data_IF_909350513033
#
_entry.id   IF_909350513033
#
_cell.length_a   1.000
_cell.length_b   1.000
_cell.length_c   1.000
_cell.angle_alpha   90.00
_cell.angle_beta   90.00
_cell.angle_gamma   90.00
#
_symmetry.space_group_name_H-M   'P 1'
#
loop_
_entity.id
_entity.type
_entity.pdbx_description
1 polymer ?
#
# COMPACT_ATOMS: atom_id res chain seq x y z
N UNK A 1 -7.79 -4.74 -9.26
CA UNK A 1 -8.83 -3.47 -7.99
C UNK A 1 -9.86 -3.80 -7.15
N UNK A 2 -10.80 -4.99 -8.14
CA UNK A 2 -11.68 -5.40 -6.78
C UNK A 2 -11.50 -6.25 -5.67
N UNK A 3 -10.03 -6.89 -6.12
CA UNK A 3 -9.52 -7.78 -4.74
C UNK A 3 -8.91 -6.58 -3.73
N UNK A 4 -8.32 -5.52 -4.51
CA UNK A 4 -7.82 -4.37 -3.32
C UNK A 4 -9.06 -3.98 -2.19
N UNK A 5 -9.97 -3.51 -2.89
CA UNK A 5 -11.60 -3.19 -2.26
C UNK A 5 -11.61 -4.02 -1.07
N UNK A 6 -11.98 -5.14 -1.89
CA UNK A 6 -12.75 -6.37 -1.15
C UNK A 6 -12.21 -6.84 0.49
N UNK A 7 -10.77 -6.60 -0.05
CA UNK A 7 -9.72 -7.10 1.74
C UNK A 7 -9.43 -5.68 2.06
N UNK A 8 -9.86 -4.65 1.78
CA UNK A 8 -9.85 -3.32 2.54
C UNK A 8 -11.58 -2.82 3.22
N UNK A 9 -12.50 -3.51 2.93
CA UNK A 9 -13.49 -3.66 2.99
C UNK A 9 -13.91 -4.71 4.42
N UNK A 10 -13.45 -5.91 4.36
CA UNK A 10 -12.98 -6.51 5.01
C UNK A 10 -11.99 -6.37 6.38
N UNK A 11 -10.58 -5.63 5.94
CA UNK A 11 -10.07 -5.09 6.93
C UNK A 11 -10.99 -4.14 7.92
N UNK A 12 -11.44 -3.46 6.97
CA UNK A 12 -12.66 -2.03 7.85
C UNK A 12 -13.61 -3.08 8.73
N UNK A 13 -14.10 -4.09 8.23
CA UNK A 13 -14.93 -4.42 9.19
C UNK A 13 -14.35 -5.65 10.32
N UNK A 14 -13.10 -5.89 10.29
CA UNK A 14 -11.96 -6.46 11.76
C UNK A 14 -12.05 -5.14 12.40
N UNK A 15 -12.03 -4.24 11.90
CA UNK A 15 -11.12 -2.81 12.77
C UNK A 15 -12.41 -2.81 13.47
N UNK A 16 -13.62 -2.79 12.78
CA UNK A 16 -14.62 -1.73 13.42
C UNK A 16 -15.59 -2.90 14.69
N UNK A 17 -14.90 -4.35 13.99
CA UNK A 17 -15.63 -5.44 15.13
C UNK A 17 -14.88 -5.35 16.40
N UNK A 18 -13.24 -4.35 16.29
CA UNK A 18 -12.18 -4.85 17.55
C UNK A 18 -12.62 -3.19 18.18
N UNK A 19 -13.41 -2.56 17.76
CA UNK A 19 -13.75 -1.02 18.06
C UNK A 19 -12.06 -0.48 18.20
N UNK A 20 -11.48 -0.59 16.94
CA UNK A 20 -9.95 0.03 16.84
C UNK A 20 -10.27 0.91 15.40
N UNK A 21 -9.97 2.01 15.61
CA UNK A 21 -9.60 3.31 14.14
C UNK A 21 -8.90 2.43 13.43
N UNK A 22 -8.86 2.53 11.82
CA UNK A 22 -8.38 1.60 10.95
C UNK A 22 -6.59 2.55 10.89
N UNK A 23 -5.94 2.01 10.66
CA UNK A 23 -4.36 2.71 11.02
C UNK A 23 -4.04 3.43 9.62
N UNK A 24 -4.36 2.65 8.49
CA UNK A 24 -4.47 3.99 7.59
C UNK A 24 -5.64 3.94 6.58
N UNK A 25 -6.29 4.64 5.80
CA UNK A 25 -6.65 5.29 4.79
C UNK A 25 -6.42 5.27 3.89
N UNK A 26 -7.47 4.64 2.40
CA UNK A 26 -6.94 4.77 1.02
C UNK A 26 -8.09 5.11 0.55
N UNK A 27 -8.11 6.08 -0.55
CA UNK A 27 -9.47 6.79 -1.46
C UNK A 27 -8.96 6.02 -2.92
N UNK A 28 -10.46 5.68 -2.88
CA UNK A 28 -10.78 5.09 -3.99
C UNK A 28 -11.65 6.17 -5.19
N UNK A 29 -11.25 6.08 -6.03
CA UNK A 29 -11.39 6.81 -7.12
C UNK A 29 -12.09 5.94 -7.83
N UNK A 30 -13.38 6.15 -8.67
CA UNK A 30 -14.05 4.72 -9.23
C UNK A 30 -15.01 5.85 -10.32
N UNK A 31 -15.44 5.20 -11.50
CA UNK A 31 -16.01 5.16 -12.57
C UNK A 31 -17.68 4.55 -12.65
N UNK A 32 -18.70 5.99 -12.38
CA UNK A 32 -19.77 4.95 -12.11
C UNK A 32 -19.99 4.34 -13.10
N UNK A 33 -20.50 2.85 -12.84
CA UNK A 33 -20.75 1.89 -13.71
C UNK A 33 -19.51 0.38 -13.47
N UNK A 34 -18.83 1.02 -12.83
CA UNK A 34 -17.50 0.52 -11.86
C UNK A 34 -18.26 -1.04 -11.33
N UNK A 35 -17.91 -2.29 -11.40
CA UNK A 35 -18.40 -3.45 -10.54
C UNK A 35 -17.77 -3.40 -8.93
N UNK A 36 -16.94 -2.47 -8.69
CA UNK A 36 -16.26 -2.06 -7.44
C UNK A 36 -16.82 -1.37 -6.62
N UNK A 37 -17.90 -0.71 -7.43
CA UNK A 37 -18.62 0.61 -7.09
C UNK A 37 -20.13 0.13 -6.26
N UNK A 38 -20.34 -0.65 -6.86
CA UNK A 38 -21.53 -1.38 -5.43
C UNK A 38 -20.63 -1.36 -3.59
N UNK A 39 -20.21 -2.64 -4.28
CA UNK A 39 -19.08 -2.48 -2.72
C UNK A 39 -18.84 -1.89 -1.82
N UNK A 40 -18.27 -0.14 -2.20
CA UNK A 40 -17.47 0.87 -2.13
C UNK A 40 -19.31 1.81 -1.19
N UNK A 41 -19.94 1.38 -2.15
CA UNK A 41 -21.52 1.99 -1.36
C UNK A 41 -22.34 1.18 -0.09
N UNK A 42 -22.03 -0.25 -0.50
CA UNK A 42 -22.66 -0.63 0.58
C UNK A 42 -21.73 -0.81 1.67
N UNK A 43 -20.35 -0.71 1.46
CA UNK A 43 -19.66 -0.56 2.66
C UNK A 43 -19.42 1.47 3.07
N UNK A 44 -20.21 2.31 2.88
CA UNK A 44 -20.99 3.65 3.11
C UNK A 44 -22.24 2.97 4.04
N UNK A 45 -23.06 2.46 3.39
CA UNK A 45 -24.42 2.26 3.82
C UNK A 45 -24.19 1.49 5.47
N UNK A 46 -22.92 0.62 5.34
CA UNK A 46 -22.60 0.12 6.93
C UNK A 46 -22.08 1.03 7.61
N UNK A 47 -21.80 2.11 7.18
CA UNK A 47 -20.42 3.03 8.01
C UNK A 47 -19.54 2.56 8.26
N UNK A 48 -18.38 2.08 6.98
CA UNK A 48 -17.06 1.05 7.06
C UNK A 48 -16.72 1.92 6.42
N UNK A 49 -16.86 2.94 5.10
CA UNK A 49 -16.51 3.59 4.04
C UNK A 49 -16.99 5.32 4.21
N UNK A 50 -16.43 6.12 4.02
CA UNK A 50 -16.67 7.33 3.67
C UNK A 50 -16.88 7.98 2.15
N UNK A 51 -18.04 8.41 2.06
CA UNK A 51 -17.41 8.96 0.82
C UNK A 51 -17.45 10.52 0.53
N UNK A 52 -16.54 10.60 0.41
CA UNK A 52 -15.67 11.92 -0.09
C UNK A 52 -16.52 12.52 -1.27
N UNK A 53 -16.92 12.37 -2.21
CA UNK A 53 -17.29 13.30 -3.41
C UNK A 53 -18.30 12.05 -4.43
N UNK A 54 -19.03 12.35 -4.95
CA UNK A 54 -19.83 12.05 -6.13
C UNK A 54 -20.27 12.80 -7.32
N UNK A 55 -19.81 12.10 -8.16
CA UNK A 55 -20.34 13.05 -9.16
C UNK A 55 -20.70 12.08 -10.78
N UNK A 56 -21.77 12.28 -11.65
CA UNK A 56 -22.32 11.83 -12.69
C UNK A 56 -21.13 10.63 -13.42
N UNK A 57 -20.02 11.31 -13.12
CA UNK A 57 -18.91 10.52 -14.00
C UNK A 57 -17.85 9.28 -13.27
N UNK A 58 -17.95 9.79 -12.14
CA UNK A 58 -17.38 8.99 -10.72
C UNK A 58 -17.80 9.22 -9.13
N UNK A 59 -17.06 8.18 -8.53
CA UNK A 59 -17.15 8.61 -7.31
C UNK A 59 -16.48 8.58 -6.48
N UNK A 60 -16.17 8.94 -4.94
CA UNK A 60 -14.52 9.10 -4.48
C UNK A 60 -14.87 8.63 -3.23
N UNK A 61 -14.73 7.28 -2.52
CA UNK A 61 -14.74 6.98 -1.39
C UNK A 61 -13.39 6.40 -0.46
N UNK A 62 -13.37 7.01 0.44
CA UNK A 62 -12.32 6.81 1.54
C UNK A 62 -12.52 5.56 2.94
N UNK A 63 -11.90 4.44 2.96
CA UNK A 63 -11.69 3.10 3.54
C UNK A 63 -10.30 2.78 3.94
N UNK A 64 -10.70 2.35 5.42
CA UNK A 64 -9.64 1.63 6.30
C UNK A 64 -8.62 0.69 5.19
N UNK A 65 -7.65 0.87 5.42
CA UNK A 65 -6.59 -0.39 4.83
C UNK A 65 -5.64 -1.27 5.37
N UNK A 66 -4.89 -2.04 5.18
CA UNK A 66 -3.79 -2.88 6.32
C UNK A 66 -2.68 -1.41 6.21
N UNK A 67 -2.56 -1.74 7.13
CA UNK A 67 -0.81 -0.72 6.80
C UNK A 67 -0.22 -1.79 5.86
N UNK A 68 0.80 -0.55 5.10
CA UNK A 68 1.47 -1.50 4.40
C UNK A 68 2.50 -1.92 4.62
N UNK A 69 2.68 -3.81 4.39
CA UNK A 69 4.12 -3.92 4.89
C UNK A 69 4.94 -3.32 4.69
N UNK A 70 5.22 -2.79 5.91
CA UNK A 70 6.88 -2.04 5.91
C UNK A 70 7.73 -3.25 5.68
N UNK A 71 8.47 -3.39 3.90
CA UNK A 71 9.22 -4.09 3.88
C UNK A 71 10.71 -3.64 4.78
N UNK A 72 10.43 -4.44 5.81
CA UNK A 72 11.44 -4.45 7.40
C UNK A 72 12.99 -4.94 6.65
N UNK A 73 13.85 -4.01 6.22
CA UNK A 73 14.90 -4.44 5.82
C UNK A 73 14.73 -4.93 4.43
N UNK A 74 15.11 -3.89 3.41
CA UNK A 74 16.49 -4.51 1.78
C UNK A 74 17.86 -4.75 3.04
N UNK A 75 17.85 -5.58 3.05
CA UNK A 75 18.88 -6.57 4.07
C UNK A 75 20.49 -5.99 3.77
N UNK A 76 20.91 -5.19 3.69
CA UNK A 76 22.01 -4.32 3.47
C UNK A 76 22.24 -3.54 4.76
N UNK A 77 22.99 -3.88 5.06
CA UNK A 77 23.93 -3.53 6.42
C UNK A 77 23.62 -1.48 5.96
N UNK A 78 23.51 -0.88 7.04
CA UNK A 78 22.87 0.60 6.82
C UNK A 78 24.36 1.12 6.70
N UNK A 79 25.87 0.39 7.15
CA UNK A 79 27.12 0.97 6.84
C UNK A 79 27.56 0.11 6.32
N UNK A 80 27.13 -0.48 4.88
CA UNK A 80 27.65 -1.38 4.08
C UNK A 80 29.36 -1.22 3.24
N UNK A 81 29.41 0.41 3.14
CA UNK A 81 30.04 1.00 3.03
C UNK A 81 32.01 1.13 3.80
N UNK A 82 31.48 0.19 4.76
CA UNK A 82 32.93 0.52 5.62
C UNK A 82 33.38 -0.12 5.73
N UNK A 83 34.46 -0.28 5.27
CA UNK A 83 35.77 -1.24 4.73
C UNK A 83 35.60 -1.36 3.60
N UNK A 84 34.79 -0.85 2.59
CA UNK A 84 35.10 -1.26 1.60
C UNK A 84 35.99 -0.59 0.35
N UNK A 85 36.66 -1.19 -0.38
CA UNK A 85 37.66 -0.36 -1.99
C UNK A 85 36.93 0.86 -2.29
N UNK A 86 37.63 0.87 -3.48
CA UNK A 86 37.26 2.64 -4.14
C UNK A 86 36.40 1.63 -5.11
N UNK A 87 36.71 0.28 -5.98
CA UNK A 87 36.14 -0.72 -6.59
C UNK A 87 34.85 -1.42 -5.93
N UNK A 88 34.89 -1.12 -4.82
CA UNK A 88 33.62 -1.81 -4.41
C UNK A 88 32.55 -1.04 -3.87
N UNK A 89 33.02 0.15 -3.84
CA UNK A 89 32.10 1.18 -3.65
C UNK A 89 31.47 1.44 -4.82
N UNK A 90 31.92 1.38 -5.96
CA UNK A 90 31.09 1.78 -7.06
C UNK A 90 30.49 0.95 -7.88
N UNK A 91 30.71 -0.62 -7.77
CA UNK A 91 29.78 -1.59 -7.73
C UNK A 91 28.51 -2.02 -6.94
N UNK A 92 28.46 -1.06 -5.79
CA UNK A 92 27.18 -0.95 -4.84
C UNK A 92 27.04 -2.13 -3.76
N UNK A 93 26.39 -2.38 -2.82
CA UNK A 93 25.93 -2.95 -1.96
C UNK A 93 25.36 -4.28 -2.54
N UNK A 94 25.05 -4.53 -3.51
CA UNK A 94 24.80 -5.71 -4.08
C UNK A 94 25.67 -6.41 -5.57
N UNK A 95 27.03 -5.82 -5.63
CA UNK A 95 27.52 -5.87 -6.45
C UNK A 95 28.32 -7.57 -6.60
N UNK A 96 28.49 -8.13 -6.93
CA UNK A 96 29.38 -9.71 -7.30
C UNK A 96 30.90 -9.54 -7.69
N UNK A 97 31.41 -10.59 -7.16
CA UNK A 97 33.08 -9.98 -7.76
C UNK A 97 33.40 -9.87 -9.02
N UNK A 98 32.64 -10.03 -9.84
CA UNK A 98 32.69 -9.68 -11.19
C UNK A 98 32.70 -8.26 -11.64
N UNK A 99 31.75 -7.67 -11.24
CA UNK A 99 31.22 -6.56 -11.32
C UNK A 99 32.44 -5.34 -10.52
N UNK A 100 33.14 -5.94 -9.18
CA UNK A 100 34.31 -5.38 -8.67
C UNK A 100 35.05 -5.17 -9.50
N UNK A 101 35.24 -6.04 -10.12
CA UNK A 101 36.80 -6.54 -11.19
C UNK A 101 36.66 -5.38 -12.26
N UNK A 102 35.53 -4.60 -12.98
CA UNK A 102 35.51 -4.05 -14.14
C UNK A 102 35.16 -2.47 -13.42
N UNK A 103 34.69 -2.30 -12.23
CA UNK A 103 34.90 -0.55 -11.33
C UNK A 103 36.06 -0.02 -11.73
#
# INVERSE_FOLDING_TARGET
>A
MIERIQSAVDYSRTQDAAGQPPYQTAQFTLPVGHPGLEILREAHANGIAFQINASPTEECYELGVPAPVTVTQVGIDPQWWIGKSRAELRAGPFASKADVKRA
#
